data_IF_018610794814
#
_entry.id   IF_018610794814
#
_cell.length_a   1.000
_cell.length_b   1.000
_cell.length_c   1.000
_cell.angle_alpha   90.00
_cell.angle_beta   90.00
_cell.angle_gamma   90.00
#
_symmetry.space_group_name_H-M   'P 1'
#
loop_
_entity.id
_entity.type
_entity.pdbx_description
1 polymer ?
#
# COMPACT_ATOMS: atom_id res chain seq x y z
N UNK A 1 -34.71 11.83 0.98
CA UNK A 1 -33.45 11.55 0.38
C UNK A 1 -32.08 12.31 0.95
N UNK A 2 -31.05 11.11 0.91
CA UNK A 2 -30.20 10.66 1.62
C UNK A 2 -29.15 11.60 0.89
N UNK A 3 -28.73 12.99 1.53
CA UNK A 3 -27.52 14.10 1.20
C UNK A 3 -26.35 13.05 1.05
N UNK A 4 -25.98 12.39 0.14
CA UNK A 4 -24.29 11.66 0.21
C UNK A 4 -23.51 13.06 1.07
N UNK A 5 -22.46 13.14 1.60
CA UNK A 5 -21.93 14.32 2.11
C UNK A 5 -20.71 14.21 1.08
N UNK A 6 -20.64 15.43 0.32
CA UNK A 6 -19.94 15.49 -0.78
C UNK A 6 -18.05 15.27 -1.35
N UNK A 7 -17.94 14.42 -0.39
CA UNK A 7 -16.56 14.20 0.35
C UNK A 7 -16.34 13.89 1.95
N UNK A 8 -16.27 12.66 1.83
CA UNK A 8 -15.53 12.88 3.19
C UNK A 8 -14.28 12.93 3.16
N UNK A 9 -13.91 14.05 3.78
CA UNK A 9 -12.34 14.56 3.78
C UNK A 9 -11.27 13.74 4.44
N UNK A 10 -11.72 12.98 5.11
CA UNK A 10 -11.13 11.71 5.94
C UNK A 10 -11.14 10.53 5.15
N UNK A 11 -11.70 10.12 3.91
CA UNK A 11 -11.88 9.35 3.16
C UNK A 11 -10.69 9.10 1.82
N UNK A 12 -9.38 9.14 1.93
CA UNK A 12 -8.82 9.23 1.36
C UNK A 12 -9.01 8.13 0.29
N UNK A 13 -8.84 8.26 -1.36
CA UNK A 13 -9.20 6.84 -2.13
C UNK A 13 -8.19 6.77 -3.25
N UNK A 14 -7.14 6.86 -2.82
CA UNK A 14 -5.58 6.61 -3.43
C UNK A 14 -5.25 5.69 -4.50
N UNK A 15 -6.69 4.66 -3.94
CA UNK A 15 -6.15 3.67 -5.09
C UNK A 15 -7.23 2.63 -5.03
N UNK A 16 -7.49 2.16 -6.16
CA UNK A 16 -8.86 1.53 -6.95
C UNK A 16 -8.39 0.53 -8.34
N UNK A 17 -8.87 -0.21 -7.84
CA UNK A 17 -8.94 -1.39 -8.91
C UNK A 17 -9.39 -1.06 -10.22
N UNK A 18 -8.72 -1.68 -11.61
CA UNK A 18 -8.83 -1.44 -12.71
C UNK A 18 -9.56 -2.23 -13.96
N UNK A 19 -8.54 -3.51 -12.76
CA UNK A 19 -8.95 -4.91 -14.33
C UNK A 19 -8.48 -5.86 -13.16
N UNK A 20 -9.36 -6.90 -13.64
CA UNK A 20 -8.86 -8.29 -12.66
C UNK A 20 -9.04 -8.24 -11.35
N UNK A 21 -9.21 -7.43 -10.42
CA UNK A 21 -9.41 -7.07 -9.28
C UNK A 21 -9.90 -8.09 -8.79
N UNK A 22 -10.59 -9.01 -8.47
CA UNK A 22 -10.69 -10.37 -8.07
C UNK A 22 -9.91 -11.41 -8.20
N UNK A 23 -9.01 -11.35 -8.70
CA UNK A 23 -7.82 -12.29 -8.83
C UNK A 23 -6.74 -11.21 -7.90
N UNK A 24 -6.69 -10.41 -7.26
CA UNK A 24 -6.21 -9.64 -6.06
C UNK A 24 -6.01 -10.22 -5.12
N UNK A 25 -5.23 -10.82 -4.26
CA UNK A 25 -5.79 -11.13 -2.95
C UNK A 25 -5.54 -10.15 -1.50
N UNK A 26 -7.09 -9.82 -0.99
CA UNK A 26 -6.89 -8.91 -0.27
C UNK A 26 -6.80 -10.13 1.37
N UNK A 27 -5.20 -9.55 1.35
CA UNK A 27 -4.70 -10.38 2.84
C UNK A 27 -4.86 -9.76 4.17
N UNK A 28 -5.22 -10.03 4.95
CA UNK A 28 -6.13 -9.63 6.46
C UNK A 28 -5.15 -10.08 7.26
N UNK A 29 -5.26 -9.27 8.08
CA UNK A 29 -4.20 -9.64 9.24
C UNK A 29 -4.49 -8.01 10.51
N UNK A 30 -3.56 -7.58 10.99
CA UNK A 30 -3.55 -6.04 12.20
C UNK A 30 -2.71 -5.20 11.90
N UNK A 31 -3.32 -3.99 12.04
CA UNK A 31 -2.34 -3.23 11.69
C UNK A 31 -0.97 -3.17 13.34
N UNK A 32 -0.34 -3.14 13.15
CA UNK A 32 1.05 -3.55 14.27
C UNK A 32 0.44 -2.32 15.82
N UNK A 33 0.49 -2.97 16.87
CA UNK A 33 -0.49 -2.19 17.51
C UNK A 33 0.70 -0.94 18.86
N UNK A 34 1.91 -1.13 18.25
CA UNK A 34 2.80 0.09 18.00
C UNK A 34 3.34 0.63 16.98
N UNK A 35 2.45 0.82 16.48
CA UNK A 35 2.14 1.63 15.54
C UNK A 35 1.76 3.27 16.00
N UNK A 36 2.36 4.18 16.16
CA UNK A 36 2.03 5.54 16.35
C UNK A 36 1.84 6.15 15.85
N UNK A 37 1.45 6.46 14.61
CA UNK A 37 0.38 7.15 13.81
C UNK A 37 1.51 8.51 13.34
N UNK A 38 2.57 8.29 13.42
CA UNK A 38 3.69 9.63 13.01
C UNK A 38 3.27 9.46 11.38
N UNK A 39 3.18 8.77 10.41
CA UNK A 39 2.96 8.44 9.03
C UNK A 39 1.58 8.05 8.78
N UNK A 40 1.36 8.91 8.09
CA UNK A 40 -0.48 8.56 7.85
C UNK A 40 -0.31 7.51 6.43
N UNK A 41 -0.93 6.30 6.65
CA UNK A 41 -1.57 5.77 6.25
C UNK A 41 -2.69 5.75 4.60
N UNK A 42 -1.92 5.40 4.00
CA UNK A 42 -3.29 6.20 2.79
C UNK A 42 -3.62 4.70 1.94
N UNK A 43 -4.34 4.44 1.42
CA UNK A 43 -4.78 3.42 0.60
C UNK A 43 -3.92 3.43 -0.93
N UNK A 44 -3.07 2.52 -0.48
CA UNK A 44 -1.79 2.27 -1.52
C UNK A 44 -0.72 2.68 -0.82
N UNK A 45 -0.07 2.65 0.11
CA UNK A 45 0.86 3.22 0.79
C UNK A 45 1.55 1.91 1.13
N UNK A 46 2.84 1.46 0.88
CA UNK A 46 3.46 0.00 0.86
C UNK A 46 3.55 -0.08 2.39
N UNK A 47 2.90 -1.41 2.73
CA UNK A 47 3.15 -2.29 4.16
C UNK A 47 4.26 -2.95 4.19
N UNK A 48 4.87 -3.42 5.28
CA UNK A 48 5.71 -4.22 6.07
C UNK A 48 4.91 -5.23 6.37
N UNK A 49 5.32 -6.83 6.44
CA UNK A 49 4.94 -8.13 7.48
C UNK A 49 5.93 -8.32 8.11
N UNK A 50 5.38 -7.87 9.42
CA UNK A 50 6.17 -8.02 10.21
C UNK A 50 6.02 -9.07 11.75
N UNK A 51 6.67 -9.83 12.25
CA UNK A 51 6.39 -10.69 13.43
C UNK A 51 6.67 -9.82 14.71
N UNK A 52 5.23 -10.01 15.45
CA UNK A 52 5.26 -9.28 16.66
C UNK A 52 4.97 -10.34 17.95
N UNK A 53 5.40 -11.13 18.69
CA UNK A 53 5.76 -11.77 20.11
C UNK A 53 4.32 -11.61 20.33
N UNK A 54 4.03 -13.26 20.71
CA UNK A 54 2.20 -13.35 21.51
C UNK A 54 0.86 -12.95 20.11
N UNK A 55 1.02 -12.02 19.00
CA UNK A 55 0.20 -12.14 17.91
C UNK A 55 -0.14 -13.21 17.20
N UNK A 56 -1.46 -13.73 17.51
CA UNK A 56 -1.56 -14.59 16.44
C UNK A 56 -2.05 -14.10 15.26
N UNK A 57 -1.47 -13.57 14.07
CA UNK A 57 -1.89 -13.69 13.06
C UNK A 57 -0.57 -12.57 12.29
N UNK A 58 -1.09 -11.94 11.11
CA UNK A 58 0.09 -11.24 10.48
C UNK A 58 -0.26 -9.76 11.01
N UNK A 59 1.35 -9.32 11.32
CA UNK A 59 0.67 -8.24 11.82
C UNK A 59 2.24 -7.19 10.11
N UNK A 60 0.67 -5.70 10.22
CA UNK A 60 1.43 -5.03 9.48
C UNK A 60 1.41 -3.70 9.60
N UNK A 61 2.62 -3.08 9.06
CA UNK A 61 3.35 -1.81 9.77
C UNK A 61 3.86 -1.14 7.75
N UNK A 62 3.51 0.45 8.12
CA UNK A 62 3.93 1.01 7.47
C UNK A 62 5.61 0.97 6.68
N UNK A 63 5.70 0.55 5.21
CA UNK A 63 7.64 0.02 5.06
C UNK A 63 7.75 1.86 5.43
N UNK A 64 9.14 1.64 6.00
CA UNK A 64 10.43 2.95 6.41
C UNK A 64 11.51 2.23 5.64
N UNK A 65 11.34 1.13 5.16
CA UNK A 65 13.40 0.60 4.86
C UNK A 65 13.95 0.11 6.14
N UNK A 66 13.01 0.25 7.04
CA UNK A 66 13.96 -0.21 8.06
C UNK A 66 14.64 -2.06 8.49
N UNK A 67 15.80 -1.93 8.85
CA UNK A 67 16.55 -3.53 8.85
C UNK A 67 15.45 -4.17 9.30
N UNK A 68 15.26 -5.12 8.84
CA UNK A 68 14.00 -6.52 8.89
C UNK A 68 12.88 -6.44 8.12
N UNK A 69 12.45 -5.04 7.77
CA UNK A 69 11.48 -5.20 7.29
C UNK A 69 11.42 -5.31 5.35
N UNK A 70 10.46 -5.87 5.52
CA UNK A 70 10.45 -6.88 4.02
C UNK A 70 8.87 -5.86 3.42
N UNK A 71 8.55 -5.04 2.22
CA UNK A 71 7.50 -4.52 1.77
C UNK A 71 7.00 -5.91 1.00
N UNK A 72 5.59 -6.32 1.35
CA UNK A 72 4.61 -7.07 1.43
C UNK A 72 3.80 -6.76 0.17
N UNK A 73 2.85 -5.74 0.47
CA UNK A 73 1.78 -5.27 0.28
C UNK A 73 1.00 -3.58 -0.07
N UNK A 74 -0.20 -3.39 -0.78
CA UNK A 74 -0.31 -2.25 -0.84
C UNK A 74 -1.53 -1.95 -0.01
N UNK A 75 -1.55 -0.82 0.94
CA UNK A 75 -2.53 -0.73 2.16
C UNK A 75 -4.25 -0.54 1.58
N UNK A 76 -5.28 -1.31 1.72
CA UNK A 76 -6.42 -0.83 1.58
C UNK A 76 -7.22 -0.25 2.44
N UNK A 77 -6.53 0.78 3.22
CA UNK A 77 -7.08 1.11 4.50
C UNK A 77 -6.83 2.65 4.47
N UNK A 78 -7.44 3.82 4.57
CA UNK A 78 -6.74 4.86 5.47
C UNK A 78 -6.41 5.17 7.16
N UNK A 79 -5.30 5.62 7.41
CA UNK A 79 -5.55 5.44 8.75
C UNK A 79 -4.67 6.89 8.78
N UNK A 80 -4.82 8.04 9.64
CA UNK A 80 -4.70 9.30 9.79
C UNK A 80 -4.01 9.09 10.88
N UNK A 81 -2.74 9.78 10.13
CA UNK A 81 -1.65 10.51 11.26
C UNK A 81 -2.15 11.50 12.60
N UNK A 82 -2.92 11.93 12.51
CA UNK A 82 -3.59 12.64 13.32
C UNK A 82 -4.95 12.22 14.09
N UNK A 83 -4.67 12.14 16.08
CA UNK A 83 -5.98 11.89 16.49
C UNK A 83 -6.96 12.50 15.91
N UNK A 84 -7.85 11.46 15.48
CA UNK A 84 -8.93 11.88 14.43
C UNK A 84 -9.26 10.52 13.59
N UNK A 85 -10.77 10.55 12.95
CA UNK A 85 -11.31 9.08 12.47
C UNK A 85 -10.55 8.50 11.27
N UNK A 86 -10.23 7.36 11.51
CA UNK A 86 -9.58 6.36 10.74
C UNK A 86 -10.43 4.98 10.16
N UNK A 87 -10.06 4.43 9.12
CA UNK A 87 -10.75 3.23 8.38
C UNK A 87 -10.69 1.91 9.52
N UNK A 88 -9.38 1.98 10.13
CA UNK A 88 -9.48 0.93 11.03
C UNK A 88 -9.90 1.20 12.61
N UNK A 89 -9.70 1.93 13.09
CA UNK A 89 -10.05 2.45 14.46
C UNK A 89 -11.39 2.70 14.74
N UNK A 90 -12.26 3.14 13.63
CA UNK A 90 -13.46 3.73 13.89
C UNK A 90 -14.15 2.61 13.53
N UNK A 91 -14.11 1.72 13.04
CA UNK A 91 -15.07 0.40 12.61
C UNK A 91 -14.63 -0.90 13.98
N UNK A 92 -14.54 -0.56 15.28
CA UNK A 92 -14.25 -0.79 16.31
C UNK A 92 -13.16 -2.50 15.63
N UNK A 93 -12.31 -2.14 15.24
CA UNK A 93 -11.56 -3.41 14.61
C UNK A 93 -10.35 -3.40 14.20
N UNK A 94 -9.26 -3.77 14.80
CA UNK A 94 -7.25 -3.79 14.52
C UNK A 94 -7.28 -4.69 13.33
N UNK A 95 -8.38 -5.12 12.67
CA UNK A 95 -8.39 -6.13 11.12
C UNK A 95 -8.21 -4.94 10.50
N UNK A 96 -6.57 -5.32 9.85
CA UNK A 96 -6.02 -4.57 8.66
C UNK A 96 -6.05 -5.76 7.48
N UNK A 97 -5.91 -4.83 6.42
CA UNK A 97 -6.14 -5.79 5.05
C UNK A 97 -4.88 -5.15 3.56
N UNK A 98 -4.09 -5.56 3.44
CA UNK A 98 -2.77 -5.25 1.94
C UNK A 98 -3.36 -6.22 1.04
N UNK A 99 -3.52 -5.45 -0.05
CA UNK A 99 -3.39 -5.79 -1.63
C UNK A 99 -2.73 -6.26 -2.12
N UNK A 100 -2.53 -7.67 -2.00
CA UNK A 100 -1.47 -8.69 -2.49
C UNK A 100 -1.68 -9.04 -3.86
N UNK A 101 -0.91 -8.89 -5.14
CA UNK A 101 -0.98 -9.63 -6.41
C UNK A 101 -0.55 -10.27 -6.60
N UNK A 102 -1.22 -11.01 -7.51
CA UNK A 102 -0.34 -12.22 -8.68
C UNK A 102 0.00 -12.17 -9.69
N UNK A 103 0.27 -10.72 -10.07
CA UNK A 103 0.69 -10.50 -10.93
C UNK A 103 -0.15 -10.84 -12.32
N UNK A 104 -1.31 -10.46 -11.90
CA UNK A 104 -2.70 -10.22 -13.02
C UNK A 104 -3.54 -8.88 -13.10
N UNK A 105 -3.64 -8.54 -11.85
CA UNK A 105 -4.92 -7.49 -11.48
C UNK A 105 -4.29 -6.35 -12.04
N UNK A 106 -4.89 -5.18 -12.35
CA UNK A 106 -4.17 -3.95 -12.71
C UNK A 106 -5.06 -2.87 -11.19
N UNK A 107 -4.06 -2.08 -10.52
CA UNK A 107 -4.73 -1.04 -10.12
C UNK A 107 -4.41 0.41 -10.40
N UNK A 108 -5.17 1.53 -10.07
CA UNK A 108 -4.64 3.07 -10.27
C UNK A 108 -4.32 3.28 -9.04
N UNK A 109 -3.23 3.81 -8.78
CA UNK A 109 -2.66 4.48 -7.44
C UNK A 109 -2.42 6.08 -7.63
N UNK A 110 -3.21 6.73 -6.77
CA UNK A 110 -3.00 8.29 -6.98
C UNK A 110 -1.90 8.96 -5.88
N UNK A 111 -1.75 10.09 -6.42
CA UNK A 111 -0.72 10.78 -5.89
C UNK A 111 -1.45 11.33 -4.54
N UNK A 112 -1.22 10.77 -2.93
CA UNK A 112 0.11 11.02 -3.12
C UNK A 112 1.28 9.73 -2.34
N UNK A 113 -0.21 9.03 -2.44
CA UNK A 113 0.56 7.29 -2.50
C UNK A 113 1.17 6.66 -3.26
N UNK A 114 2.16 7.77 -3.79
CA UNK A 114 3.46 7.08 -4.87
C UNK A 114 4.41 8.58 -4.88
N UNK A 115 5.80 7.97 -5.30
CA UNK A 115 6.61 9.13 -5.02
C UNK A 115 6.42 10.00 -6.52
N UNK A 116 5.98 10.64 -7.20
CA UNK A 116 5.53 11.47 -8.56
C UNK A 116 6.81 11.85 -8.81
N UNK A 117 8.18 12.09 -8.19
CA UNK A 117 9.22 12.53 -8.66
C UNK A 117 10.43 11.41 -8.61
N UNK A 118 10.05 10.24 -8.24
CA UNK A 118 11.07 9.14 -8.73
C UNK A 118 10.41 7.99 -9.02
N UNK A 119 8.98 8.05 -9.61
CA UNK A 119 8.73 6.82 -10.47
C UNK A 119 8.83 7.45 -12.07
N UNK A 120 9.51 6.91 -12.47
CA UNK A 120 10.14 6.72 -13.76
C UNK A 120 10.18 5.36 -14.35
N UNK A 121 9.48 5.71 -15.61
CA UNK A 121 9.02 4.30 -16.57
C UNK A 121 10.32 4.17 -17.24
N UNK A 122 11.10 2.91 -17.39
CA UNK A 122 12.25 2.63 -17.95
C UNK A 122 11.73 1.52 -19.27
N UNK A 123 12.60 1.53 -20.40
CA UNK A 123 12.83 0.33 -21.16
C UNK A 123 12.67 -1.23 -20.45
N UNK A 124 11.94 -1.48 -20.81
CA UNK A 124 11.77 -3.17 -20.18
C UNK A 124 10.52 -3.11 -18.92
N UNK A 125 10.58 -3.98 -18.45
CA UNK A 125 9.78 -4.09 -17.21
C UNK A 125 10.28 -3.61 -15.49
N UNK A 126 9.78 -2.53 -15.45
CA UNK A 126 9.52 -1.01 -14.39
C UNK A 126 8.81 -1.60 -13.19
N UNK A 127 10.25 -1.70 -12.21
CA UNK A 127 9.98 -2.56 -11.00
C UNK A 127 9.60 -1.41 -9.79
N UNK A 128 8.52 -1.73 -8.80
CA UNK A 128 8.24 -0.60 -8.19
C UNK A 128 9.03 -1.20 -6.35
N UNK A 129 8.97 -0.75 -5.56
CA UNK A 129 9.21 -1.13 -3.67
C UNK A 129 8.51 0.07 -3.04
N UNK A 130 8.98 0.38 -1.59
CA UNK A 130 8.25 1.12 -0.90
C UNK A 130 9.80 2.27 -0.94
N UNK A 131 9.89 3.67 -1.02
CA UNK A 131 10.63 4.11 0.28
C UNK A 131 10.42 4.41 1.85
N UNK A 132 11.28 5.30 2.36
CA UNK A 132 10.93 5.63 3.64
C UNK A 132 10.16 6.02 4.47
N UNK A 133 9.12 6.55 3.20
CA UNK A 133 7.61 7.20 3.40
C UNK A 133 6.86 6.55 3.44
N UNK A 134 6.94 5.20 2.81
CA UNK A 134 5.86 4.11 2.14
C UNK A 134 5.09 4.74 0.65
N UNK A 135 5.94 4.87 0.48
CA UNK A 135 5.22 5.70 -0.80
C UNK A 135 6.20 4.56 -1.80
N UNK A 136 5.21 4.54 -3.12
CA UNK A 136 5.70 3.21 -4.33
C UNK A 136 6.90 4.25 -5.01
N UNK A 137 7.68 3.35 -5.40
CA UNK A 137 8.84 4.23 -5.64
C UNK A 137 9.65 2.80 -6.78
N UNK A 138 10.79 3.72 -7.94
CA UNK A 138 11.14 3.00 -8.93
C UNK A 138 13.15 3.05 -7.90
N UNK A 139 12.84 3.96 -7.15
CA UNK A 139 14.13 3.85 -6.53
C UNK A 139 14.70 2.86 -5.71
N UNK A 140 15.60 2.23 -6.02
CA UNK A 140 15.96 1.04 -4.70
C UNK A 140 15.60 -0.35 -5.27
N UNK A 141 14.80 -0.14 -6.18
CA UNK A 141 13.55 -1.66 -6.56
C UNK A 141 14.50 -2.68 -7.15
N UNK A 142 14.26 -4.02 -6.82
CA UNK A 142 15.18 -5.11 -7.07
C UNK A 142 14.19 -5.72 -7.26
N UNK A 143 14.19 -7.25 -7.86
CA UNK A 143 13.28 -8.40 -7.64
C UNK A 143 13.16 -8.86 -6.72
N UNK A 144 14.02 -8.88 -5.52
CA UNK A 144 14.10 -8.96 -3.93
C UNK A 144 13.45 -8.51 -3.29
N UNK A 145 13.30 -7.11 -3.41
CA UNK A 145 11.91 -6.17 -2.65
C UNK A 145 11.17 -5.13 -3.29
N UNK A 146 10.83 -5.92 -4.74
CA UNK A 146 9.51 -5.27 -5.54
C UNK A 146 8.64 -6.26 -5.16
N UNK A 147 6.95 -4.80 -4.96
CA UNK A 147 5.66 -5.32 -4.84
C UNK A 147 4.66 -5.48 -5.61
N UNK A 148 5.09 -4.59 -6.81
CA UNK A 148 4.59 -4.25 -8.07
C UNK A 148 5.33 -3.74 -9.31
N UNK A 149 4.99 -3.70 -10.47
CA UNK A 149 5.33 -3.62 -11.73
C UNK A 149 4.43 -2.27 -11.99
N UNK A 150 5.36 -1.15 -12.62
CA UNK A 150 4.91 -0.06 -13.32
C UNK A 150 3.90 -0.27 -14.75
N UNK A 151 3.28 -0.30 -14.98
CA UNK A 151 2.21 -0.45 -16.24
C UNK A 151 2.58 0.74 -16.97
N UNK A 152 1.86 1.61 -16.56
CA UNK A 152 1.83 3.45 -17.17
C UNK A 152 2.50 4.42 -16.14
N UNK A 153 3.08 5.82 -16.52
CA UNK A 153 2.28 6.61 -15.77
C UNK A 153 1.59 7.57 -16.56
N UNK A 154 0.63 7.55 -16.34
CA UNK A 154 -0.91 7.96 -16.75
C UNK A 154 -0.48 9.76 -16.82
N UNK A 155 -0.30 10.09 -15.70
CA UNK A 155 0.16 11.57 -15.45
C UNK A 155 0.81 11.85 -14.10
N UNK A 156 1.38 12.86 -13.62
CA UNK A 156 2.00 13.47 -12.70
C UNK A 156 1.82 13.22 -11.26
N UNK A 157 -0.17 12.97 -11.69
CA UNK A 157 -0.81 12.18 -10.35
C UNK A 157 -1.55 11.13 -10.43
N UNK A 158 -1.06 10.23 -11.46
CA UNK A 158 -1.96 9.00 -11.09
C UNK A 158 -0.73 7.66 -12.25
N UNK A 159 -0.38 6.73 -11.37
CA UNK A 159 0.19 5.68 -12.74
C UNK A 159 -0.38 4.70 -12.03
N UNK A 160 -0.54 3.15 -13.06
CA UNK A 160 -1.06 2.07 -13.43
C UNK A 160 0.11 1.09 -12.89
N UNK A 161 -0.67 0.44 -11.77
CA UNK A 161 0.58 -0.59 -11.15
C UNK A 161 -0.15 -2.21 -11.38
N UNK A 162 0.95 -3.31 -11.22
CA UNK A 162 0.16 -4.73 -11.60
C UNK A 162 1.31 -4.69 -10.26
N UNK A 163 0.03 -5.38 -9.10
CA UNK A 163 0.32 -5.66 -7.91
C UNK A 163 0.97 -7.48 -8.14
N UNK A 164 2.34 -7.88 -7.35
CA UNK A 164 2.78 -9.08 -6.94
C UNK A 164 3.14 -9.70 -5.64
N UNK A 165 3.06 -10.81 -5.76
CA UNK A 165 3.80 -10.82 -4.15
C UNK A 165 5.39 -11.23 -4.47
N UNK A 166 5.92 -10.92 -3.59
CA UNK A 166 7.35 -10.73 -3.59
C UNK A 166 8.06 -11.73 -3.31
N UNK A 167 8.84 -12.69 -3.95
CA UNK A 167 9.58 -13.94 -4.05
C UNK A 167 10.42 -14.07 -2.64
N UNK A 168 9.72 -14.80 -1.86
CA UNK A 168 11.52 -14.75 -1.07
C UNK A 168 12.43 -15.57 -1.64
N UNK A 169 13.54 -14.91 -1.33
CA UNK A 169 14.85 -14.75 -1.86
C UNK A 169 15.03 -16.49 -0.57
N UNK A 170 15.40 -17.34 -1.39
CA UNK A 170 15.61 -19.04 -0.63
C UNK A 170 16.92 -18.39 -0.43
#
# INVERSE_FOLDING_TARGET
MFTVPASNPHLKRTIRPLYAHHQATAWAGFLDPAYDGTVEILPGTVMARINVDGQGGEVFTPYTGDEGQVPFGLSAFFVSSTAGVNEVTDSGSNTFTCWVGDGTALFEVLAPAFDAANVVATDGTTLLTGNSDGLLTTVGATAANAIAELIEVVSDSKITVRPFRPIPSA
#
